data_IF_772160666194
#
_entry.id   IF_772160666194
#
_cell.length_a   1.000
_cell.length_b   1.000
_cell.length_c   1.000
_cell.angle_alpha   90.00
_cell.angle_beta   90.00
_cell.angle_gamma   90.00
#
_symmetry.space_group_name_H-M   'P 1'
#
loop_
_entity.id
_entity.type
_entity.pdbx_description
1 polymer ?
#
# COMPACT_ATOMS: atom_id res chain seq x y z
N UNK A 1 -14.11 -3.00 28.33
CA UNK A 1 -13.57 -2.45 27.65
C UNK A 1 -13.55 -2.99 26.63
N UNK A 2 -13.42 -2.76 25.63
CA UNK A 2 -13.02 -2.58 24.24
C UNK A 2 -11.78 -2.58 23.77
N UNK A 3 -11.16 -3.68 23.69
CA UNK A 3 -9.85 -3.24 23.07
C UNK A 3 -10.12 -2.91 21.01
N UNK A 4 -10.71 -2.04 21.48
CA UNK A 4 -10.55 -1.15 19.76
C UNK A 4 -8.85 -1.16 19.35
N UNK A 5 -8.41 -1.96 19.04
CA UNK A 5 -6.94 -2.13 18.58
C UNK A 5 -6.55 -1.70 17.47
N UNK A 6 -5.67 -0.61 16.89
CA UNK A 6 -5.22 0.12 15.67
C UNK A 6 -5.29 -1.06 14.55
N UNK A 7 -6.34 -0.75 13.74
CA UNK A 7 -6.89 -2.02 12.66
C UNK A 7 -5.69 -2.35 11.77
N UNK A 8 -4.56 -1.58 11.74
CA UNK A 8 -3.41 -2.70 11.46
C UNK A 8 -2.37 -2.00 12.32
N UNK A 9 -1.36 -3.28 12.58
CA UNK A 9 0.03 -2.79 13.36
C UNK A 9 0.89 -2.06 12.48
N UNK A 10 0.83 -2.40 11.59
CA UNK A 10 1.60 -1.23 10.15
C UNK A 10 1.58 -0.10 9.76
N UNK A 11 0.67 0.46 10.11
CA UNK A 11 0.49 1.53 9.97
C UNK A 11 1.38 2.78 10.42
N UNK A 12 1.97 3.81 9.87
CA UNK A 12 3.12 4.33 10.09
C UNK A 12 2.81 5.60 10.82
N UNK A 13 1.85 6.45 10.40
CA UNK A 13 0.84 7.72 11.05
C UNK A 13 0.27 7.84 11.79
N UNK A 14 -0.24 8.81 12.50
CA UNK A 14 -1.28 9.33 13.34
C UNK A 14 -2.38 8.62 12.26
N UNK A 15 -3.48 8.37 12.86
CA UNK A 15 -4.87 8.25 11.87
C UNK A 15 -5.52 9.42 11.57
N UNK A 16 -6.06 9.61 10.99
CA UNK A 16 -6.76 10.92 10.11
C UNK A 16 -8.51 10.13 10.59
N UNK A 17 -9.46 11.44 10.29
CA UNK A 17 -10.48 10.70 10.22
C UNK A 17 -10.88 9.82 8.86
N UNK A 18 -11.94 9.09 8.73
CA UNK A 18 -12.15 8.41 7.38
C UNK A 18 -11.02 7.24 6.77
N UNK A 19 -9.91 7.36 7.81
CA UNK A 19 -8.67 6.29 7.12
C UNK A 19 -8.97 5.05 8.21
N UNK A 20 -9.84 4.95 9.29
CA UNK A 20 -9.51 3.58 9.73
C UNK A 20 -10.90 2.92 9.28
N UNK A 21 -11.99 3.50 8.84
CA UNK A 21 -12.87 2.54 8.10
C UNK A 21 -12.15 1.88 6.90
N UNK A 22 -11.18 2.93 6.06
CA UNK A 22 -10.26 2.29 4.92
C UNK A 22 -9.84 0.75 5.38
N UNK A 23 -9.11 1.32 6.66
CA UNK A 23 -8.48 0.23 7.30
C UNK A 23 -8.99 -0.88 7.57
N UNK A 24 -10.26 -1.33 8.07
CA UNK A 24 -11.36 -2.01 8.72
C UNK A 24 -11.93 -2.86 7.00
N UNK A 25 -12.05 -1.99 6.42
CA UNK A 25 -12.64 -2.55 5.30
C UNK A 25 -12.07 -3.19 4.35
N UNK A 26 -10.55 -2.86 3.99
CA UNK A 26 -9.85 -3.52 3.54
C UNK A 26 -9.14 -4.53 4.16
N UNK A 27 -8.75 -4.58 5.69
CA UNK A 27 -8.52 -5.99 6.43
C UNK A 27 -9.36 -6.85 6.16
N UNK A 28 -10.87 -7.16 6.73
CA UNK A 28 -12.19 -7.31 6.06
C UNK A 28 -12.20 -8.12 4.65
N UNK A 29 -12.16 -7.38 3.64
CA UNK A 29 -11.77 -8.16 2.46
C UNK A 29 -10.77 -8.67 2.12
N UNK A 30 -9.72 -8.49 2.75
CA UNK A 30 -8.63 -9.19 2.60
C UNK A 30 -9.03 -10.82 3.41
N UNK A 31 -9.37 -10.50 4.04
CA UNK A 31 -9.70 -11.97 4.87
C UNK A 31 -11.13 -13.03 3.80
N UNK A 32 -12.01 -12.26 3.37
CA UNK A 32 -13.15 -12.67 3.61
C UNK A 32 -13.19 -12.89 1.68
N UNK A 33 -12.04 -12.09 1.30
CA UNK A 33 -12.03 -12.12 -0.75
C UNK A 33 -13.43 -11.05 -1.09
N UNK A 34 -12.87 -10.98 -2.01
CA UNK A 34 -14.00 -9.89 -3.31
C UNK A 34 -13.85 -8.75 -3.67
N UNK A 35 -14.64 -8.05 -4.51
CA UNK A 35 -14.12 -6.77 -4.78
C UNK A 35 -14.95 -5.66 -3.65
N UNK A 36 -13.88 -4.38 -3.54
CA UNK A 36 -14.41 -3.49 -2.77
C UNK A 36 -13.71 -2.13 -4.10
N UNK A 37 -15.01 -1.26 -3.29
CA UNK A 37 -14.56 -0.05 -3.84
C UNK A 37 -15.06 0.77 -3.07
N UNK A 38 -13.76 1.74 -2.62
CA UNK A 38 -13.66 2.64 -1.90
C UNK A 38 -13.61 3.99 -2.28
N UNK A 39 -14.34 5.13 -2.12
CA UNK A 39 -14.20 6.81 -2.50
C UNK A 39 -13.89 6.90 -1.16
N UNK A 40 -12.44 8.15 -1.24
CA UNK A 40 -11.66 8.91 -0.67
C UNK A 40 -11.21 10.44 -0.97
N UNK A 41 -11.28 11.64 -0.99
CA UNK A 41 -11.39 12.47 -1.29
C UNK A 41 -9.09 12.51 -1.67
N UNK A 42 -9.01 13.51 -2.41
CA UNK A 42 -7.30 13.67 -2.24
C UNK A 42 -6.74 14.28 -0.84
N UNK A 43 -5.85 13.68 -0.85
CA UNK A 43 -4.77 13.72 0.44
C UNK A 43 -5.26 13.10 1.61
N UNK A 44 -6.25 12.54 1.84
CA UNK A 44 -6.45 11.61 2.87
C UNK A 44 -5.60 10.70 3.31
N UNK A 45 -4.79 10.37 2.32
CA UNK A 45 -3.66 8.91 2.65
C UNK A 45 -4.40 7.52 2.40
N UNK A 46 -5.77 7.90 1.40
CA UNK A 46 -5.90 6.42 0.44
C UNK A 46 -4.73 5.30 0.50
N UNK A 47 -3.81 6.08 -0.05
CA UNK A 47 -2.35 4.68 -0.16
C UNK A 47 -2.09 4.00 0.45
N UNK A 48 -1.48 4.76 2.08
CA UNK A 48 -1.34 3.57 2.64
C UNK A 48 -2.38 3.60 4.01
N UNK A 49 -3.53 4.00 3.85
CA UNK A 49 -5.10 3.31 4.43
C UNK A 49 -5.13 2.15 3.99
N UNK A 50 -4.70 1.64 2.32
CA UNK A 50 -5.05 0.40 1.65
C UNK A 50 -3.72 -0.52 1.72
N UNK A 51 -2.53 -0.01 1.94
CA UNK A 51 -1.54 -0.85 1.75
C UNK A 51 -0.78 -1.37 2.59
N UNK A 52 -0.90 -0.62 4.48
CA UNK A 52 -0.63 -1.37 5.67
C UNK A 52 -1.51 -2.48 6.13
N UNK A 53 -2.62 -2.75 5.91
CA UNK A 53 -3.72 -3.44 6.54
C UNK A 53 -3.51 -5.14 5.46
N UNK A 54 -3.17 -4.74 4.08
CA UNK A 54 -2.81 -5.56 3.01
C UNK A 54 -1.41 -6.13 2.96
N UNK A 55 -0.68 -5.44 3.38
CA UNK A 55 0.59 -6.01 3.96
C UNK A 55 0.62 -7.01 4.82
N UNK A 56 -0.09 -6.61 6.04
CA UNK A 56 -0.15 -7.50 7.52
C UNK A 56 -0.59 -8.64 6.86
N UNK A 57 -1.72 -8.74 6.37
CA UNK A 57 -2.61 -9.89 5.75
C UNK A 57 -1.74 -10.73 4.53
N UNK A 58 -1.11 -9.87 3.92
CA UNK A 58 0.03 -10.37 2.94
C UNK A 58 1.27 -11.38 3.32
N UNK A 59 1.52 -10.88 4.75
CA UNK A 59 2.92 -11.64 5.56
C UNK A 59 2.10 -12.40 5.75
N UNK A 60 1.01 -12.54 6.67
CA UNK A 60 0.31 -14.07 7.06
C UNK A 60 0.36 -15.17 6.21
N UNK A 61 -0.55 -14.98 5.21
CA UNK A 61 -1.58 -15.52 4.07
C UNK A 61 -0.18 -15.57 3.06
N UNK A 62 0.96 -14.85 3.11
CA UNK A 62 1.99 -15.45 2.17
C UNK A 62 1.42 -15.34 0.26
N UNK A 63 0.68 -14.17 0.83
CA UNK A 63 0.74 -13.26 -0.78
C UNK A 63 1.12 -12.39 -1.28
N UNK A 64 0.87 -12.53 -2.28
CA UNK A 64 1.80 -10.85 -3.22
C UNK A 64 0.78 -9.91 -3.37
N UNK A 65 1.23 -8.27 -3.78
CA UNK A 65 0.28 -8.06 -4.11
C UNK A 65 0.63 -7.54 -5.02
N UNK A 66 -0.20 -6.88 -6.22
CA UNK A 66 -0.08 -6.16 -6.91
C UNK A 66 -0.73 -5.27 -7.42
N UNK A 67 -0.15 -3.94 -7.00
CA UNK A 67 -0.55 -2.56 -7.01
C UNK A 67 -0.90 -1.72 -8.45
N UNK A 68 -1.74 -0.84 -9.02
CA UNK A 68 -2.20 -0.74 -10.03
C UNK A 68 -2.21 0.72 -9.81
N UNK A 69 -1.34 1.75 -11.09
CA UNK A 69 -1.31 2.86 -11.03
C UNK A 69 -1.65 3.32 -12.05
N UNK A 70 -2.09 4.56 -12.28
CA UNK A 70 -2.21 5.66 -13.67
C UNK A 70 -1.03 6.35 -14.08
N UNK A 71 0.03 6.73 -12.93
CA UNK A 71 1.14 7.46 -13.23
C UNK A 71 2.30 6.86 -12.59
N UNK A 72 3.65 7.27 -13.19
CA UNK A 72 4.63 7.13 -12.63
C UNK A 72 5.18 8.05 -11.28
N UNK A 73 4.73 9.27 -10.87
CA UNK A 73 4.12 9.73 -10.00
C UNK A 73 3.53 8.73 -8.57
N UNK A 74 2.44 8.56 -9.06
CA UNK A 74 1.93 8.04 -8.10
C UNK A 74 2.61 6.35 -7.61
N UNK A 75 3.36 6.12 -8.66
CA UNK A 75 3.87 4.83 -8.63
C UNK A 75 4.88 5.09 -7.14
N UNK A 76 5.79 5.80 -8.13
CA UNK A 76 6.53 6.39 -6.71
C UNK A 76 6.04 6.45 -4.98
N UNK A 77 4.89 7.15 -5.30
CA UNK A 77 4.15 7.30 -4.15
C UNK A 77 3.65 6.00 -3.22
N UNK A 78 3.49 4.63 -3.91
CA UNK A 78 3.24 3.73 -3.44
C UNK A 78 4.72 2.89 -2.63
N UNK A 79 5.65 3.28 -3.66
CA UNK A 79 6.47 2.73 -3.38
C UNK A 79 7.41 3.35 -2.23
N UNK A 80 6.99 4.83 -1.77
CA UNK A 80 7.78 5.59 -0.41
C UNK A 80 6.69 4.67 0.62
N UNK A 81 5.42 4.99 0.56
CA UNK A 81 4.81 4.07 1.37
C UNK A 81 5.31 2.73 2.01
N UNK A 82 4.96 2.04 1.02
CA UNK A 82 5.78 0.51 0.79
C UNK A 82 6.99 0.87 1.98
N UNK A 83 8.10 1.41 1.71
CA UNK A 83 9.31 1.82 2.30
C UNK A 83 8.55 2.09 3.83
N UNK A 84 8.23 3.26 3.94
CA UNK A 84 7.82 3.76 5.38
C UNK A 84 7.01 2.71 6.14
N UNK A 85 6.01 1.55 5.39
CA UNK A 85 5.59 0.70 6.49
C UNK A 85 6.55 -0.72 6.44
N UNK A 86 7.69 -1.19 5.60
CA UNK A 86 8.62 -1.86 5.71
C UNK A 86 9.39 -2.01 7.25
N UNK A 87 9.90 -0.67 7.69
CA UNK A 87 10.39 -0.36 8.63
C UNK A 87 9.64 -1.10 10.03
N UNK A 88 8.72 -1.17 9.84
CA UNK A 88 7.37 -2.03 10.88
C UNK A 88 7.29 -3.37 10.52
N UNK A 89 7.71 -3.93 9.80
CA UNK A 89 7.43 -5.34 9.15
C UNK A 89 9.01 -6.24 9.94
N UNK A 90 8.40 -7.46 10.32
CA UNK A 90 9.10 -8.33 10.96
C UNK A 90 10.74 -8.50 9.56
N UNK A 91 9.80 -8.55 8.45
CA UNK A 91 10.42 -9.78 7.40
C UNK A 91 10.96 -8.39 6.41
N UNK A 92 11.98 -9.01 5.84
CA UNK A 92 12.35 -7.48 5.04
C UNK A 92 11.26 -7.26 3.58
N UNK A 93 10.57 -6.67 3.24
CA UNK A 93 9.42 -6.56 1.94
C UNK A 93 10.23 -6.30 0.86
N UNK A 94 10.06 -6.72 -0.68
CA UNK A 94 10.51 -6.36 -2.03
C UNK A 94 9.35 -5.41 -2.21
N UNK A 95 9.93 -4.34 -2.94
CA UNK A 95 8.43 -3.34 -3.34
C UNK A 95 9.26 -3.48 -4.51
N UNK A 96 8.80 -3.32 -6.14
CA UNK A 96 9.49 -3.21 -7.18
C UNK A 96 8.14 -2.34 -8.09
N UNK A 97 8.99 -1.30 -8.52
CA UNK A 97 8.29 -0.56 -9.49
C UNK A 97 8.10 -1.15 -10.80
N UNK A 98 7.28 -1.41 -11.57
CA UNK A 98 7.60 -1.76 -12.91
C UNK A 98 6.87 -0.91 -14.14
N UNK A 99 7.76 0.07 -14.69
CA UNK A 99 7.70 0.27 -16.02
C UNK A 99 7.97 0.20 -17.41
N UNK A 100 7.80 0.92 -18.06
CA UNK A 100 8.03 0.35 -19.61
C UNK A 100 9.66 0.89 -19.90
N UNK A 101 10.15 0.39 -20.55
CA UNK A 101 11.55 0.51 -21.28
C UNK A 101 12.05 2.16 -21.32
N UNK A 102 11.07 2.36 -21.68
CA UNK A 102 11.66 3.64 -22.15
C UNK A 102 12.15 4.88 -20.96
N UNK A 103 11.70 4.36 -19.80
CA UNK A 103 12.15 4.83 -18.47
C UNK A 103 13.54 3.97 -17.88
N UNK A 104 13.77 3.00 -17.77
CA UNK A 104 14.39 1.77 -16.82
C UNK A 104 15.37 1.23 -17.94
N UNK A 105 15.38 1.40 -19.57
CA UNK A 105 16.74 1.08 -20.12
C UNK A 105 17.49 2.11 -19.76
N UNK A 106 18.98 1.84 -19.83
CA UNK A 106 20.02 2.25 -19.38
C UNK A 106 20.43 3.28 -20.91
N UNK A 107 20.03 2.32 -22.36
CA UNK A 107 20.70 2.80 -23.24
C UNK A 107 19.81 4.01 -24.01
N UNK A 108 18.27 3.86 -23.37
CA UNK A 108 17.14 4.79 -24.03
C UNK A 108 17.71 6.23 -23.25
N UNK A 109 18.41 6.33 -22.41
CA UNK A 109 19.15 7.45 -21.56
C UNK A 109 20.35 7.96 -22.46
N UNK A 110 20.98 7.66 -23.03
CA UNK A 110 22.37 7.93 -23.91
C UNK A 110 22.34 8.31 -25.27
N UNK A 111 21.06 8.48 -26.00
CA UNK A 111 20.88 8.90 -27.05
C UNK A 111 20.56 10.72 -27.12
N UNK A 112 21.78 11.14 -28.44
CA UNK A 112 22.01 12.36 -28.26
C UNK A 112 20.60 13.01 -27.85
#
# INVERSE_FOLDING_TARGET
MSSDGMPSALFPYRLRAGQEEILREIARISESGGPLLVQAPTGSGKTVATLAPLLEHAERADHKILYLVRTHAQEVQVLQEARAISYRLERPLLSIGLEGRGRRCLCSRTSP
#
